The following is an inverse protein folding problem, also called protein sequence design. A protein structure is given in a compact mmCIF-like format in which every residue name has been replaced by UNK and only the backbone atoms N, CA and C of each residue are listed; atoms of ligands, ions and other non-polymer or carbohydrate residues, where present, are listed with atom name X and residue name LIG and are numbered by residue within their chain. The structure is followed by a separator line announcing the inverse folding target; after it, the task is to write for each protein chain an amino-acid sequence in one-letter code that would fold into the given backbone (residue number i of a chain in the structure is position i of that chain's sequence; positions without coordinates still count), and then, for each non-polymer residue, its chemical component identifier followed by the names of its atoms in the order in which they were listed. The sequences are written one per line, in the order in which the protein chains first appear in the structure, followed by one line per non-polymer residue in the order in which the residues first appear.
data_IF_428406384252
#
_entry.id   IF_428406384252
#
_cell.length_a   1.000
_cell.length_b   1.000
_cell.length_c   1.000
_cell.angle_alpha   90.00
_cell.angle_beta   90.00
_cell.angle_gamma   90.00
#
_symmetry.space_group_name_H-M   'P 1'
#
loop_
_entity.id
_entity.type
_entity.pdbx_description
1 polymer ?
#
# COMPACT_ATOMS: atom_id res chain seq x y z
N UNK A 1 -23.98 9.38 34.66
CA UNK A 1 -22.84 8.06 34.04
C UNK A 1 -24.14 7.16 33.00
N UNK A 2 -24.13 7.25 32.21
CA UNK A 2 -24.56 6.30 31.23
C UNK A 2 -23.60 5.48 30.08
N UNK A 3 -23.30 4.17 30.75
CA UNK A 3 -22.52 3.50 29.60
C UNK A 3 -22.70 3.23 27.93
N UNK A 4 -22.29 3.85 27.41
CA UNK A 4 -22.49 3.42 25.81
C UNK A 4 -22.44 2.98 25.38
N UNK A 5 -23.49 1.50 25.53
CA UNK A 5 -23.40 0.54 24.65
C UNK A 5 -23.28 0.65 22.64
N UNK A 6 -22.42 0.36 23.00
CA UNK A 6 -21.71 0.39 21.22
C UNK A 6 -22.29 -0.60 20.34
N UNK A 7 -23.67 -0.61 19.53
CA UNK A 7 -23.99 -1.53 18.42
C UNK A 7 -22.62 -1.76 18.39
N UNK A 8 -22.59 -3.15 18.27
CA UNK A 8 -21.93 -4.17 17.04
C UNK A 8 -22.96 -4.39 15.68
N UNK A 9 -22.78 -2.95 15.28
CA UNK A 9 -23.85 -3.73 13.54
C UNK A 9 -23.30 -4.11 13.13
N UNK A 10 -23.37 -5.83 13.17
CA UNK A 10 -23.28 -6.54 11.68
C UNK A 10 -24.21 -6.40 10.72
N UNK A 11 -24.18 -5.13 10.21
CA UNK A 11 -24.91 -4.75 8.87
C UNK A 11 -24.33 -5.68 7.71
N UNK A 12 -25.11 -6.33 7.29
CA UNK A 12 -24.11 -7.16 6.15
C UNK A 12 -24.42 -6.23 4.74
N UNK A 13 -24.53 -5.22 5.01
CA UNK A 13 -24.85 -4.06 3.77
C UNK A 13 -23.40 -3.26 3.44
N UNK A 14 -22.46 -2.76 4.71
CA UNK A 14 -21.48 -2.30 4.74
C UNK A 14 -20.35 -2.93 4.86
N UNK A 15 -19.62 -3.19 3.22
CA UNK A 15 -18.06 -3.60 3.36
C UNK A 15 -16.94 -3.16 2.99
N UNK A 16 -16.92 -2.07 4.44
CA UNK A 16 -16.17 -0.87 4.67
C UNK A 16 -15.21 -1.54 5.85
N UNK A 17 -14.59 -2.59 5.95
CA UNK A 17 -13.66 -2.77 7.23
C UNK A 17 -13.13 -1.80 7.73
N UNK A 18 -13.18 -0.91 8.91
CA UNK A 18 -12.46 -0.33 9.71
C UNK A 18 -10.31 -0.61 9.45
N UNK A 19 -10.00 0.83 9.48
CA UNK A 19 -8.15 0.93 10.32
C UNK A 19 -7.83 0.10 9.06
N UNK A 20 -6.39 0.90 8.45
CA UNK A 20 -5.91 -0.07 8.03
C UNK A 20 -4.79 -0.15 8.21
N UNK A 21 -3.68 -0.57 8.80
CA UNK A 21 -2.52 -1.04 9.18
C UNK A 21 -1.51 -0.78 7.78
N UNK A 22 -0.87 0.15 8.01
CA UNK A 22 0.24 0.90 6.75
C UNK A 22 1.61 0.36 7.63
N UNK A 23 2.31 -0.10 6.46
CA UNK A 23 3.79 0.46 6.51
C UNK A 23 4.40 1.04 6.07
N UNK A 24 4.78 1.96 6.47
CA UNK A 24 5.69 3.19 5.80
C UNK A 24 7.16 3.11 5.93
N UNK A 25 8.04 3.57 5.06
CA UNK A 25 9.17 3.69 5.03
C UNK A 25 9.89 4.93 5.92
N UNK A 26 10.19 4.86 7.35
CA UNK A 26 10.99 5.91 7.89
C UNK A 26 12.81 6.10 8.14
N UNK A 27 13.11 7.22 7.75
CA UNK A 27 14.50 7.50 7.99
C UNK A 27 14.69 8.99 9.64
N UNK A 28 14.67 8.62 10.41
CA UNK A 28 15.08 9.94 11.15
C UNK A 28 16.20 10.47 11.07
N UNK A 29 16.63 11.74 11.17
CA UNK A 29 17.67 12.44 10.47
C UNK A 29 18.88 11.89 9.51
N UNK A 30 18.17 11.18 8.25
CA UNK A 30 19.68 11.92 6.89
C UNK A 30 18.53 12.84 5.76
N UNK A 31 19.65 13.84 5.49
CA UNK A 31 18.98 14.20 3.99
C UNK A 31 18.57 13.82 3.10
N UNK A 32 18.82 12.40 2.52
CA UNK A 32 18.42 11.52 1.86
C UNK A 32 18.47 10.02 2.43
N UNK A 33 17.34 9.16 1.58
CA UNK A 33 18.22 8.20 1.02
C UNK A 33 16.37 7.66 0.15
N UNK A 34 17.15 8.05 -1.19
CA UNK A 34 16.30 7.31 -2.12
C UNK A 34 16.34 6.21 -2.58
N UNK A 35 16.02 4.95 -1.61
CA UNK A 35 16.12 4.06 -1.98
C UNK A 35 15.16 3.03 -3.47
N UNK A 36 16.03 2.54 -4.00
CA UNK A 36 15.49 1.51 -4.81
C UNK A 36 15.31 0.53 -4.63
N UNK A 37 14.20 -0.03 -5.06
CA UNK A 37 13.73 -1.73 -4.71
C UNK A 37 13.86 -2.27 -6.05
N UNK A 38 14.66 -3.37 -6.33
CA UNK A 38 14.13 -4.32 -7.48
C UNK A 38 12.70 -4.96 -7.25
N UNK A 39 11.98 -5.25 -8.82
CA UNK A 39 10.89 -6.11 -8.63
C UNK A 39 10.80 -6.70 -7.44
N UNK A 40 11.55 -8.18 -7.57
CA UNK A 40 11.57 -8.87 -6.75
C UNK A 40 11.13 -8.63 -5.27
N UNK A 41 11.96 -7.59 -5.01
CA UNK A 41 12.00 -7.33 -3.48
C UNK A 41 10.73 -6.98 -2.67
N UNK A 42 9.63 -6.32 -3.55
CA UNK A 42 8.35 -6.37 -3.11
C UNK A 42 7.62 -7.36 -2.98
N UNK A 43 7.87 -7.99 -3.98
CA UNK A 43 6.61 -9.32 -4.36
C UNK A 43 7.49 -10.42 -3.23
N UNK A 44 8.86 -10.24 -2.69
CA UNK A 44 8.96 -11.50 -1.82
C UNK A 44 8.16 -11.19 -0.35
N UNK A 45 8.45 -9.50 -0.14
CA UNK A 45 7.71 -9.21 1.31
C UNK A 45 5.84 -9.16 1.14
N UNK A 46 5.34 -9.08 0.25
CA UNK A 46 4.01 -9.54 -0.28
C UNK A 46 3.61 -11.32 0.25
N UNK A 47 4.54 -11.81 -0.60
CA UNK A 47 4.27 -13.29 -0.32
C UNK A 47 4.39 -14.02 0.96
N UNK A 48 5.30 -13.26 1.97
CA UNK A 48 5.77 -13.44 3.17
C UNK A 48 4.44 -12.77 4.24
N UNK A 49 4.02 -11.90 4.06
CA UNK A 49 2.93 -11.39 4.70
C UNK A 49 1.88 -11.83 4.24
N UNK A 50 1.31 -12.22 3.00
CA UNK A 50 0.23 -12.88 2.50
C UNK A 50 0.28 -14.31 3.16
N UNK A 51 1.37 -14.92 3.06
CA UNK A 51 1.04 -16.65 3.69
C UNK A 51 0.85 -16.38 5.30
N UNK A 52 1.44 -15.33 6.03
CA UNK A 52 1.30 -15.44 7.34
C UNK A 52 -0.61 -14.98 7.61
N UNK A 53 -1.53 -13.77 6.93
CA UNK A 53 -1.86 -13.57 6.99
C UNK A 53 -3.23 -14.36 6.79
N UNK A 54 -2.80 -15.55 5.53
CA UNK A 54 -3.82 -16.57 5.22
C UNK A 54 -4.16 -17.59 6.26
N UNK A 55 -3.04 -17.84 6.84
CA UNK A 55 -2.73 -18.94 8.10
C UNK A 55 -3.42 -18.46 9.38
N UNK A 56 -3.70 -17.51 10.02
CA UNK A 56 -3.96 -15.87 11.20
C UNK A 56 -5.41 -16.16 10.86
N UNK A 57 -5.07 -15.42 9.51
CA UNK A 57 -7.47 -14.34 9.78
C UNK A 57 -7.84 -15.56 8.63
N UNK A 58 -7.25 -16.34 8.05
CA UNK A 58 -8.07 -17.04 7.05
C UNK A 58 -8.00 -15.78 5.22
N UNK A 59 -8.57 -16.83 4.51
CA UNK A 59 -8.21 -16.17 3.26
C UNK A 59 -9.20 -14.98 2.98
N UNK A 60 -10.43 -14.72 3.14
CA UNK A 60 -11.38 -13.46 3.07
C UNK A 60 -10.95 -12.66 4.24
N UNK A 61 -10.26 -12.71 5.24
CA UNK A 61 -10.04 -11.76 6.61
C UNK A 61 -9.48 -10.75 6.44
N UNK A 62 -8.17 -10.62 4.63
CA UNK A 62 -7.72 -9.42 4.94
C UNK A 62 -7.84 -8.81 3.68
N UNK A 63 -7.14 -7.28 3.05
CA UNK A 63 -6.67 -7.01 1.95
C UNK A 63 -5.35 -6.35 2.04
N UNK A 64 -4.54 -6.98 1.40
CA UNK A 64 -3.10 -6.22 0.85
C UNK A 64 -3.05 -5.37 -0.33
N UNK A 65 -2.49 -4.56 -0.09
CA UNK A 65 -2.01 -3.51 -1.26
C UNK A 65 -0.95 -3.03 -0.98
N UNK A 66 0.33 -4.04 -2.57
CA UNK A 66 1.17 -2.84 -2.74
C UNK A 66 1.02 -1.88 -3.18
N UNK A 67 1.30 -0.56 -2.89
CA UNK A 67 1.40 0.47 -3.31
C UNK A 67 2.64 0.68 -4.43
N UNK A 68 4.03 0.62 -4.04
CA UNK A 68 5.06 0.40 -4.95
C UNK A 68 4.94 -0.12 -6.30
N UNK A 69 5.64 0.46 -7.20
CA UNK A 69 5.63 0.17 -8.89
C UNK A 69 6.89 -0.06 -9.43
N UNK A 70 7.65 -1.06 -9.91
CA UNK A 70 9.03 -0.58 -10.70
C UNK A 70 8.52 -0.29 -11.75
N UNK A 71 8.28 1.20 -12.40
CA UNK A 71 8.86 2.11 -13.41
C UNK A 71 10.02 1.78 -14.38
N UNK A 72 11.13 2.05 -13.32
CA UNK A 72 12.50 2.43 -13.41
C UNK A 72 13.45 1.20 -13.99
N UNK A 73 13.52 1.52 -15.00
CA UNK A 73 14.72 0.67 -16.07
C UNK A 73 16.29 0.45 -15.10
N UNK A 74 16.57 -0.31 -14.62
CA UNK A 74 18.21 -0.38 -14.74
C UNK A 74 18.76 -1.13 -15.95
N UNK A 75 19.89 -0.48 -16.19
CA UNK A 75 20.75 -0.87 -17.48
C UNK A 75 22.35 -0.85 -16.74
N UNK A 76 23.22 -1.92 -17.78
CA UNK A 76 24.39 -2.82 -17.15
C UNK A 76 25.28 -2.73 -18.09
N UNK A 77 26.45 -2.41 -18.42
CA UNK A 77 27.14 -2.59 -18.76
C UNK A 77 27.72 -3.50 -18.97
N UNK A 78 27.68 -4.78 -19.56
CA UNK A 78 28.19 -6.14 -19.18
C UNK A 78 29.94 -6.43 -19.75
N UNK A 79 30.38 -6.83 -19.21
CA UNK A 79 31.96 -6.81 -19.56
C UNK A 79 31.68 -8.51 -20.06
N UNK A 80 32.41 -8.53 -21.19
CA UNK A 80 32.36 -9.71 -21.76
C UNK A 80 33.89 -9.95 -21.63
N UNK A 81 34.25 -11.65 -21.60
CA UNK A 81 35.46 -12.27 -20.84
C UNK A 81 36.58 -11.96 -22.42
N UNK A 82 35.79 -11.89 -23.67
CA UNK A 82 36.44 -12.04 -25.19
C UNK A 82 35.97 -10.69 -25.68
N UNK A 83 37.02 -10.06 -26.53
CA UNK A 83 36.34 -9.10 -27.83
C UNK A 83 36.07 -9.96 -28.86
N UNK A 84 35.11 -10.86 -28.96
CA UNK A 84 34.73 -11.22 -30.46
C UNK A 84 35.55 -10.77 -31.73
N UNK A 85 34.85 -11.48 -32.62
CA UNK A 85 35.00 -10.59 -34.26
C UNK A 85 33.98 -10.10 -34.16
N UNK A 86 32.43 -9.96 -33.18
CA UNK A 86 31.68 -9.28 -33.45
C UNK A 86 31.09 -8.06 -32.85
N UNK A 87 32.37 -7.51 -32.95
CA UNK A 87 32.64 -5.68 -32.76
C UNK A 87 32.42 -5.72 -31.13
N UNK A 88 32.30 -6.63 -30.22
CA UNK A 88 31.78 -6.93 -28.74
C UNK A 88 32.82 -6.24 -27.90
N UNK A 89 32.64 -4.84 -27.25
CA UNK A 89 33.69 -4.19 -27.00
C UNK A 89 34.01 -4.56 -25.41
N UNK A 90 35.00 -4.52 -25.16
CA UNK A 90 35.66 -4.77 -24.25
C UNK A 90 36.46 -3.49 -23.62
N UNK A 91 35.17 -2.81 -22.90
CA UNK A 91 36.04 -1.69 -21.99
C UNK A 91 34.87 -0.75 -21.93
N UNK A 92 35.19 0.87 -21.85
CA UNK A 92 34.19 1.79 -21.92
C UNK A 92 33.63 3.02 -22.91
N UNK A 93 34.28 2.30 -24.11
CA UNK A 93 33.84 3.11 -25.47
C UNK A 93 32.69 2.60 -25.29
N UNK A 94 31.39 3.35 -26.16
CA UNK A 94 30.19 3.16 -25.89
C UNK A 94 29.13 2.82 -24.48
N UNK A 95 29.72 3.31 -23.14
CA UNK A 95 29.37 2.61 -21.94
C UNK A 95 27.70 2.93 -21.96
N UNK A 96 27.11 3.17 -22.50
CA UNK A 96 25.49 2.98 -22.29
C UNK A 96 24.82 1.60 -22.36
N UNK A 97 24.68 0.91 -20.93
CA UNK A 97 24.36 0.04 -21.02
C UNK A 97 22.75 -0.60 -21.21
N UNK A 98 22.84 -1.86 -21.47
CA UNK A 98 21.39 -2.64 -21.94
C UNK A 98 20.43 -2.74 -20.60
N UNK A 99 19.31 -3.02 -21.09
CA UNK A 99 18.16 -3.08 -19.75
C UNK A 99 19.00 -4.54 -18.93
N UNK A 100 18.53 -3.97 -17.84
CA UNK A 100 18.31 -5.54 -17.12
C UNK A 100 17.67 -6.00 -16.50
N UNK A 101 16.87 -4.54 -15.49
CA UNK A 101 15.98 -5.34 -14.81
C UNK A 101 15.02 -3.94 -14.40
N UNK A 102 13.97 -4.00 -13.83
CA UNK A 102 13.05 -2.78 -13.43
C UNK A 102 13.10 -2.48 -12.10
N UNK A 103 13.11 -1.41 -11.02
CA UNK A 103 13.33 -0.82 -9.78
C UNK A 103 12.16 0.15 -9.46
N UNK A 104 11.93 0.03 -8.04
CA UNK A 104 10.28 0.86 -7.89
C UNK A 104 11.45 1.71 -7.02
N UNK A 105 10.81 3.05 -6.96
CA UNK A 105 11.61 4.41 -6.50
C UNK A 105 11.17 4.48 -4.99
N UNK A 106 11.76 4.51 -4.01
CA UNK A 106 10.99 4.97 -3.13
C UNK A 106 11.71 6.12 -1.88
N UNK A 107 10.54 7.16 -1.58
CA UNK A 107 10.96 7.86 -0.89
C UNK A 107 10.41 8.02 0.58
N UNK A 108 11.33 9.14 1.45
CA UNK A 108 11.06 8.76 2.82
C UNK A 108 9.48 9.11 3.42
N UNK A 109 9.10 8.77 3.86
CA UNK A 109 7.71 8.96 4.37
C UNK A 109 6.54 7.95 3.51
N UNK A 110 7.19 7.46 1.90
CA UNK A 110 6.24 6.81 0.97
C UNK A 110 5.84 5.19 1.68
N UNK A 111 4.47 4.89 1.39
CA UNK A 111 3.94 3.75 1.89
C UNK A 111 4.28 2.89 1.01
N UNK A 112 4.87 1.55 1.19
CA UNK A 112 5.56 0.35 0.55
C UNK A 112 4.16 -0.36 0.66
N UNK A 113 3.67 -0.80 1.25
CA UNK A 113 2.35 -1.69 1.68
C UNK A 113 1.36 -1.17 2.89
N UNK A 114 0.40 -1.70 2.35
CA UNK A 114 -1.13 -1.10 3.01
C UNK A 114 -1.48 -2.64 3.07
N UNK A 115 -2.42 -3.10 4.90
CA UNK A 115 -3.34 -4.62 4.79
C UNK A 115 -4.52 -3.47 5.45
N UNK A 116 -5.96 -4.24 5.45
CA UNK A 116 -6.52 -3.60 5.45
C UNK A 116 -7.84 -5.16 6.56
N UNK A 117 -7.52 -5.11 7.13
CA UNK A 117 -8.61 -5.88 8.28
C UNK A 117 -9.47 -6.03 9.43
N UNK A 118 -10.54 -6.64 9.42
CA UNK A 118 -11.55 -6.33 11.12
C UNK A 118 -10.40 -5.86 12.16
N UNK A 119 -11.07 -4.77 13.37
CA UNK A 119 -10.13 -5.01 14.17
C UNK A 119 -9.53 -5.90 15.04
N UNK A 120 -9.92 -6.65 14.86
CA UNK A 120 -9.67 -8.24 15.66
C UNK A 120 -8.59 -8.69 15.40
N UNK A 121 -7.96 -8.35 14.59
CA UNK A 121 -7.05 -8.79 13.57
C UNK A 121 -5.36 -7.72 13.35
N UNK A 122 -5.79 -6.97 14.88
CA UNK A 122 -4.33 -6.05 14.70
C UNK A 122 -3.14 -6.23 14.61
N UNK A 123 -3.17 -7.29 15.56
CA UNK A 123 -1.80 -7.68 16.35
C UNK A 123 -1.32 -8.33 14.99
N UNK A 124 -2.20 -9.13 14.37
CA UNK A 124 -1.24 -10.57 13.52
C UNK A 124 -1.59 -9.46 12.42
N UNK A 125 -1.71 -8.36 12.17
CA UNK A 125 -1.15 -7.12 10.82
C UNK A 125 -0.18 -6.62 11.03
N UNK A 126 0.52 -6.37 12.72
CA UNK A 126 1.63 -5.79 12.99
C UNK A 126 2.69 -6.92 12.95
N UNK A 127 2.41 -8.10 12.95
CA UNK A 127 3.41 -9.40 12.86
C UNK A 127 3.51 -9.70 11.56
N UNK A 128 2.76 -9.40 10.68
CA UNK A 128 2.74 -9.74 9.36
C UNK A 128 3.68 -9.08 8.42
N UNK A 129 3.45 -7.63 9.02
CA UNK A 129 4.23 -6.19 8.48
C UNK A 129 5.88 -6.54 8.86
N UNK A 130 5.50 -6.98 10.23
CA UNK A 130 6.88 -7.07 10.42
C UNK A 130 7.70 -8.33 9.77
N UNK A 131 7.38 -9.53 9.77
CA UNK A 131 7.62 -10.54 8.39
C UNK A 131 8.26 -10.31 7.55
N UNK A 132 7.16 -9.05 6.53
CA UNK A 132 7.53 -8.17 5.68
C UNK A 132 8.76 -7.68 5.71
N UNK A 133 9.02 -6.53 6.52
CA UNK A 133 9.95 -6.16 6.90
C UNK A 133 11.48 -6.52 6.35
N UNK A 134 11.77 -7.43 6.99
CA UNK A 134 12.97 -8.52 7.00
C UNK A 134 13.17 -8.67 5.47
N UNK A 135 12.77 -8.33 4.55
CA UNK A 135 12.55 -8.87 3.02
C UNK A 135 12.82 -7.71 2.33
N UNK A 136 12.82 -6.38 3.38
CA UNK A 136 13.30 -5.29 2.53
C UNK A 136 14.35 -4.94 2.96
N UNK A 137 15.72 -4.03 2.43
CA UNK A 137 16.77 -4.05 2.48
C UNK A 137 17.13 -2.46 3.11
N UNK A 138 16.13 -2.23 3.98
CA UNK A 138 16.15 -0.66 4.25
C UNK A 138 15.32 -0.84 5.77
N UNK A 139 15.41 0.71 6.71
CA UNK A 139 14.47 0.80 7.78
C UNK A 139 13.14 1.24 7.60
N UNK A 140 12.42 -0.05 8.15
CA UNK A 140 11.03 0.93 7.65
C UNK A 140 10.58 0.87 8.90
N UNK A 141 9.43 1.29 8.91
CA UNK A 141 8.45 1.47 10.67
C UNK A 141 6.68 0.63 10.08
N UNK A 142 6.17 0.31 11.09
CA UNK A 142 4.77 0.23 10.81
C UNK A 142 4.34 1.06 12.02
N UNK A 143 2.73 1.62 11.13
CA UNK A 143 1.97 2.41 11.06
C UNK A 143 1.12 1.71 11.07
N UNK A 144 -0.48 2.17 12.47
CA UNK A 144 -1.61 1.90 12.38
C UNK A 144 -1.86 3.37 12.08
N UNK A 145 -2.39 3.40 10.96
CA UNK A 145 -3.40 4.61 10.20
C UNK A 145 -4.59 4.69 11.31
N UNK A 146 -5.17 6.58 10.96
CA UNK A 146 -5.49 6.84 11.69
C UNK A 146 -7.31 6.66 10.49
N UNK A 147 -6.46 6.75 9.24
CA UNK A 147 -7.80 6.57 7.94
C UNK A 147 -8.72 5.82 8.02
N UNK A 148 -9.66 5.40 7.60
CA UNK A 148 -11.08 4.07 7.05
C UNK A 148 -10.46 3.52 6.00
N UNK A 149 -10.11 2.31 6.25
CA UNK A 149 -9.92 1.52 5.16
C UNK A 149 -8.59 1.78 3.83
N UNK A 150 -8.85 1.89 2.62
CA UNK A 150 -7.91 2.32 1.60
C UNK A 150 -8.46 3.97 1.48
N UNK A 151 -9.42 4.50 2.38
CA UNK A 151 -9.78 6.05 2.00
C UNK A 151 -8.47 6.78 2.06
N UNK A 152 -9.15 7.90 1.74
CA UNK A 152 -8.74 9.40 2.34
C UNK A 152 -8.92 9.61 3.30
N UNK A 153 -9.94 9.75 3.84
CA UNK A 153 -11.00 10.35 5.08
C UNK A 153 -10.23 9.69 6.25
N UNK A 154 -10.26 10.51 7.36
CA UNK A 154 -10.38 9.69 9.17
C UNK A 154 -11.36 8.95 9.27
N UNK A 155 -11.05 8.08 10.09
CA UNK A 155 -12.14 6.94 10.78
C UNK A 155 -13.55 7.36 11.81
N UNK A 156 -12.87 8.74 12.26
CA UNK A 156 -13.73 9.42 13.54
C UNK A 156 -14.76 9.99 12.91
N UNK A 157 -14.76 10.93 11.42
CA UNK A 157 -15.57 11.34 10.88
C UNK A 157 -15.87 10.39 9.30
N UNK A 158 -15.97 9.62 9.63
CA UNK A 158 -16.25 8.97 8.26
C UNK A 158 -17.70 8.37 8.58
N UNK A 159 -17.98 8.18 9.42
CA UNK A 159 -19.55 7.22 9.73
C UNK A 159 -20.79 8.84 9.85
N UNK A 160 -19.95 10.26 10.12
CA UNK A 160 -20.95 11.31 9.91
C UNK A 160 -20.98 11.67 8.45
N UNK A 161 -20.10 11.59 7.88
CA UNK A 161 -19.73 11.84 6.19
C UNK A 161 -20.62 10.50 5.61
N UNK A 162 -21.02 9.88 6.20
CA UNK A 162 -21.36 8.61 5.47
C UNK A 162 -23.15 8.72 5.49
N UNK A 163 -23.52 8.76 7.12
CA UNK A 163 -24.97 9.73 7.17
C UNK A 163 -24.66 10.64 6.70
N UNK A 164 -24.36 11.47 6.67
CA UNK A 164 -25.09 13.26 5.75
C UNK A 164 -24.94 12.79 4.34
N UNK A 165 -24.78 11.74 3.80
CA UNK A 165 -24.63 10.84 2.68
C UNK A 165 -23.45 12.23 1.22
N UNK A 166 -22.71 12.36 2.03
CA UNK A 166 -21.49 13.29 1.47
C UNK A 166 -20.44 11.95 0.97
N UNK A 167 -20.55 10.58 1.36
CA UNK A 167 -19.89 9.67 0.70
C UNK A 167 -20.99 8.10 0.39
N UNK A 168 -20.96 8.29 -0.76
CA UNK A 168 -20.84 6.66 -1.41
C UNK A 168 -19.95 5.44 -1.38
N UNK A 169 -20.25 4.50 -0.75
CA UNK A 169 -19.66 3.31 -0.92
C UNK A 169 -19.74 2.71 -2.35
N UNK A 170 -18.03 2.77 -3.07
CA UNK A 170 -18.25 2.31 -4.22
C UNK A 170 -17.35 0.86 -4.77
N UNK A 171 -17.85 0.09 -3.73
CA UNK A 171 -17.35 -1.40 -3.63
C UNK A 171 -16.27 -1.32 -2.44
N UNK A 172 -14.53 -1.76 -2.87
CA UNK A 172 -12.93 -1.01 -2.07
C UNK A 172 -12.98 0.10 -1.49
N UNK A 173 -14.05 1.46 -2.80
CA UNK A 173 -13.19 2.70 -2.62
C UNK A 173 -14.84 3.61 -1.95
N UNK A 174 -14.73 4.51 -1.60
CA UNK A 174 -15.58 5.86 -1.30
C UNK A 174 -15.79 6.53 -2.42
N UNK A 175 -16.56 7.07 -3.56
CA UNK A 175 -17.09 8.04 -3.67
C UNK A 175 -17.36 9.56 -3.15
N UNK A 176 -16.76 10.69 -3.45
CA UNK A 176 -17.03 11.64 -2.65
C UNK A 176 -18.30 12.53 -3.12
N UNK A 177 -19.15 13.19 -2.53
CA UNK A 177 -20.07 13.81 -3.23
C UNK A 177 -19.72 15.43 -3.27
N UNK A 178 -19.18 16.15 -3.90
CA UNK A 178 -19.11 17.22 -3.92
C UNK A 178 -20.19 18.37 -3.27
N UNK A 179 -20.80 19.34 -3.12
CA UNK A 179 -21.64 20.30 -3.05
C UNK A 179 -22.09 21.22 -4.17
N UNK A 180 -21.14 20.45 -5.32
CA UNK A 180 -21.36 21.49 -6.57
C UNK A 180 -21.90 20.79 -7.63
N UNK A 181 -22.59 20.92 -8.68
CA UNK A 181 -22.91 19.51 -9.67
C UNK A 181 -24.57 20.21 -9.89
N UNK A 182 -24.70 19.30 -10.95
CA UNK A 182 -26.34 19.74 -11.62
C UNK A 182 -27.14 19.28 -9.81
N UNK A 183 -28.36 20.07 -9.65
CA UNK A 183 -29.48 20.17 -8.56
C UNK A 183 -29.98 18.62 -8.62
N UNK A 184 -30.49 18.55 -10.11
CA UNK A 184 -31.01 16.72 -10.32
C UNK A 184 -29.99 15.82 -9.64
N UNK A 185 -28.70 15.91 -10.04
CA UNK A 185 -28.11 14.92 -9.04
C UNK A 185 -27.84 14.78 -7.51
N UNK A 186 -28.36 16.14 -6.92
CA UNK A 186 -28.10 16.05 -5.88
C UNK A 186 -29.80 15.49 -5.17
N UNK A 187 -30.48 15.97 -5.52
CA UNK A 187 -32.21 15.32 -5.12
C UNK A 187 -32.24 14.13 -5.04
N UNK A 188 -31.76 13.66 -6.19
CA UNK A 188 -31.61 12.09 -6.83
C UNK A 188 -31.19 11.56 -5.75
N UNK A 189 -29.76 11.82 -5.26
CA UNK A 189 -29.15 11.29 -3.95
C UNK A 189 -29.94 11.26 -2.52
N UNK A 190 -30.87 12.45 -2.23
CA UNK A 190 -31.13 13.11 -1.03
C UNK A 190 -32.72 12.82 -1.03
N UNK A 191 -33.21 12.44 -1.73
CA UNK A 191 -34.56 11.37 -2.08
C UNK A 191 -34.32 10.50 -1.31
#
# INVERSE_FOLDING_TARGET
MPLFLRRTTEDPGVTVGCRPTQCYQYCKNQPYPKSCFRRGVPDGACICANKYMVKSCGKDGFHIRVRLHPFHVIRINKMLPCAGADKLQTGMQGAFGKPQGTVARVHVGQVIMSIRTKLQNKEHVIEALCRAKFKLPVRQKIHISKKWGFTKFNADEFEDMVAEKRLIPDGCGVKYIPSHGPLDKWQALHS
#
